data_IF_873013327078
#
_entry.id   IF_873013327078
#
_cell.length_a   1.000
_cell.length_b   1.000
_cell.length_c   1.000
_cell.angle_alpha   90.00
_cell.angle_beta   90.00
_cell.angle_gamma   90.00
#
_symmetry.space_group_name_H-M   'P 1'
#
loop_
_entity.id
_entity.type
_entity.pdbx_description
1 polymer ?
#
# COMPACT_ATOMS: atom_id res chain seq x y z
N UNK A 1 15.07 -4.94 19.04
CA UNK A 1 14.69 -3.44 19.14
C UNK A 1 15.60 -2.36 18.31
N UNK A 2 14.62 -2.10 17.05
CA UNK A 2 14.85 -1.49 15.68
C UNK A 2 15.78 0.06 16.73
N UNK A 3 16.59 0.65 16.76
CA UNK A 3 17.38 1.78 17.37
C UNK A 3 17.17 2.87 16.06
N UNK A 4 16.70 2.55 15.44
CA UNK A 4 16.57 3.61 14.19
C UNK A 4 15.22 4.95 14.44
N UNK A 5 15.21 6.06 13.86
CA UNK A 5 14.22 7.36 14.49
C UNK A 5 12.91 6.75 14.68
N UNK A 6 12.36 6.06 14.36
CA UNK A 6 11.25 5.43 14.83
C UNK A 6 11.18 4.70 15.73
N UNK A 7 12.07 4.22 16.61
CA UNK A 7 12.16 3.24 17.52
C UNK A 7 11.13 3.39 18.90
N UNK A 8 10.21 4.24 18.64
CA UNK A 8 9.76 4.80 20.23
C UNK A 8 7.76 5.02 19.62
N UNK A 9 8.10 5.09 18.52
CA UNK A 9 6.50 5.22 17.47
C UNK A 9 5.68 4.17 17.42
N UNK A 10 4.30 4.27 17.67
CA UNK A 10 3.08 3.54 17.65
C UNK A 10 3.07 2.89 15.95
N UNK A 11 4.06 2.69 15.66
CA UNK A 11 4.39 2.14 14.51
C UNK A 11 4.86 0.43 14.20
N UNK A 12 4.36 -0.75 13.27
CA UNK A 12 5.00 -1.71 13.00
C UNK A 12 6.20 -1.59 12.89
N UNK A 13 6.65 -2.95 13.22
CA UNK A 13 8.03 -3.14 12.85
C UNK A 13 8.73 -2.78 11.24
N UNK A 14 7.92 -3.20 10.28
CA UNK A 14 8.25 -2.87 9.33
C UNK A 14 8.46 -1.00 8.52
N UNK A 15 7.30 -0.27 9.35
CA UNK A 15 7.83 1.10 9.64
C UNK A 15 8.68 1.67 9.91
N UNK A 16 9.05 0.58 11.45
CA UNK A 16 10.66 1.33 12.25
C UNK A 16 11.62 0.91 11.04
N UNK A 17 11.42 0.02 10.87
CA UNK A 17 12.67 -0.42 9.62
C UNK A 17 12.98 0.56 8.28
N UNK A 18 11.45 0.62 7.91
CA UNK A 18 11.78 2.16 6.58
C UNK A 18 12.13 3.15 7.51
N UNK A 19 12.04 3.41 8.83
CA UNK A 19 12.47 4.73 9.65
C UNK A 19 14.21 4.48 9.39
N UNK A 20 14.34 3.44 9.88
CA UNK A 20 16.26 3.67 9.28
C UNK A 20 16.58 3.55 8.63
N UNK A 21 16.04 3.11 7.42
CA UNK A 21 16.43 3.15 6.06
C UNK A 21 16.50 4.93 5.56
N UNK A 22 15.49 5.89 6.09
CA UNK A 22 15.47 7.65 5.56
C UNK A 22 16.88 7.73 6.31
N UNK A 23 17.25 7.55 7.27
CA UNK A 23 18.58 8.15 8.09
C UNK A 23 19.77 7.42 7.53
N UNK A 24 19.72 6.51 6.91
CA UNK A 24 21.11 5.13 6.46
C UNK A 24 21.49 5.81 4.70
N UNK A 25 22.48 6.27 4.61
CA UNK A 25 22.85 6.67 3.42
C UNK A 25 23.32 5.55 2.41
N UNK A 26 23.50 4.33 2.86
CA UNK A 26 23.58 3.64 2.45
C UNK A 26 22.52 2.55 1.66
N UNK A 27 21.63 3.57 1.75
CA UNK A 27 20.31 2.67 1.20
C UNK A 27 19.59 3.26 -0.04
N UNK A 28 19.74 2.41 -0.91
CA UNK A 28 18.93 2.78 -2.86
C UNK A 28 17.65 3.61 -2.25
N UNK A 29 17.31 4.41 -3.09
CA UNK A 29 15.84 4.34 -3.33
C UNK A 29 14.99 3.22 -3.74
N UNK A 30 15.63 2.20 -4.55
CA UNK A 30 14.61 1.20 -4.60
C UNK A 30 14.16 0.38 -3.63
N UNK A 31 15.67 0.56 -2.80
CA UNK A 31 15.56 -0.50 -1.60
C UNK A 31 14.46 0.45 -0.42
N UNK A 32 14.19 1.55 -0.43
CA UNK A 32 13.28 2.35 0.39
C UNK A 32 11.92 2.16 -0.14
N UNK A 33 11.53 2.13 -1.75
CA UNK A 33 10.72 1.87 -2.05
C UNK A 33 9.96 0.14 -2.13
N UNK A 34 10.65 -0.25 -2.20
CA UNK A 34 10.46 -1.90 -1.84
C UNK A 34 9.58 -2.05 -0.52
N UNK A 35 10.26 -1.56 0.55
CA UNK A 35 11.04 -1.54 1.85
C UNK A 35 9.25 -0.50 2.29
N UNK A 36 8.81 0.25 2.00
CA UNK A 36 7.80 1.02 2.40
C UNK A 36 6.42 0.63 1.19
N UNK A 37 6.52 -0.17 0.32
CA UNK A 37 5.50 -0.97 -0.41
C UNK A 37 4.77 -1.95 0.23
N UNK A 38 5.98 -3.04 0.96
CA UNK A 38 5.67 -4.15 1.85
C UNK A 38 5.55 -3.56 3.33
N UNK A 39 5.57 -2.84 3.76
CA UNK A 39 4.87 -1.93 4.92
C UNK A 39 3.69 -1.53 4.98
N UNK A 40 3.12 -0.94 3.64
CA UNK A 40 2.15 -0.01 3.37
C UNK A 40 1.11 -1.73 3.43
N UNK A 41 1.38 -2.93 2.58
CA UNK A 41 0.50 -3.87 2.42
C UNK A 41 0.62 -4.97 3.59
N UNK A 42 1.20 -5.03 4.76
CA UNK A 42 1.62 -5.18 6.06
C UNK A 42 0.51 -5.80 7.07
N UNK A 43 -0.47 -4.28 7.14
CA UNK A 43 -1.75 -4.19 7.43
C UNK A 43 -2.69 -4.55 7.23
N UNK A 44 -2.98 -5.01 5.86
CA UNK A 44 -4.49 -4.66 4.96
C UNK A 44 -4.30 -6.31 4.77
N UNK A 45 -6.02 -6.15 4.94
CA UNK A 45 -6.26 -7.27 4.62
C UNK A 45 -7.01 -7.33 2.63
N UNK A 46 -5.42 -7.95 2.63
CA UNK A 46 -5.56 -8.29 1.10
C UNK A 46 -6.22 -9.04 0.55
N UNK A 47 -7.01 -10.44 1.29
CA UNK A 47 -7.65 -11.41 0.72
C UNK A 47 -8.85 -10.93 1.14
N UNK A 48 -9.74 -10.22 2.04
CA UNK A 48 -10.78 -10.00 2.25
C UNK A 48 -10.99 -8.99 0.62
N UNK A 49 -10.35 -7.86 0.55
CA UNK A 49 -10.50 -6.91 -0.70
C UNK A 49 -10.11 -7.75 -2.11
N UNK A 50 -8.97 -9.18 -1.73
CA UNK A 50 -9.16 -9.97 -3.18
C UNK A 50 -10.29 -10.63 -3.36
N UNK A 51 -11.06 -11.30 -2.10
CA UNK A 51 -12.36 -11.93 -2.43
C UNK A 51 -13.29 -10.95 -2.85
N UNK A 52 -13.79 -9.69 -2.16
CA UNK A 52 -14.86 -8.78 -3.07
C UNK A 52 -14.26 -8.46 -4.32
N UNK A 53 -13.26 -8.09 -5.06
CA UNK A 53 -12.81 -7.97 -6.25
C UNK A 53 -12.98 -9.35 -7.24
N UNK A 54 -12.75 -10.25 -6.35
CA UNK A 54 -12.98 -11.63 -7.51
C UNK A 54 -14.20 -11.60 -7.57
N UNK A 55 -15.26 -11.83 -6.61
CA UNK A 55 -16.90 -11.67 -6.41
C UNK A 55 -17.25 -10.81 -7.73
N UNK A 56 -16.74 -9.45 -7.41
CA UNK A 56 -17.03 -8.49 -8.65
C UNK A 56 -16.99 -8.81 -9.86
N UNK A 57 -15.67 -9.22 -10.31
CA UNK A 57 -14.88 -9.94 -11.22
C UNK A 57 -16.14 -10.54 -11.86
N UNK A 58 -16.47 -11.94 -11.14
CA UNK A 58 -17.32 -13.15 -11.77
C UNK A 58 -18.45 -12.18 -11.48
N UNK A 59 -18.91 -11.58 -11.42
CA UNK A 59 -20.36 -10.67 -11.84
C UNK A 59 -20.22 -10.02 -12.59
N UNK A 60 -19.27 -9.30 -12.77
CA UNK A 60 -19.07 -8.56 -14.57
C UNK A 60 -18.66 -9.58 -16.24
N UNK A 61 -18.33 -10.82 -15.27
CA UNK A 61 -18.60 -11.84 -16.42
C UNK A 61 -19.43 -12.69 -16.68
N UNK A 62 -20.62 -12.40 -15.94
CA UNK A 62 -21.96 -13.31 -16.15
C UNK A 62 -22.92 -12.00 -16.52
N UNK A 63 -22.77 -10.75 -16.49
CA UNK A 63 -23.56 -10.03 -17.09
C UNK A 63 -24.69 -10.15 -17.84
N UNK A 64 -24.72 -11.76 -18.64
CA UNK A 64 -26.18 -11.71 -18.97
C UNK A 64 -27.70 -11.70 -18.47
N UNK A 65 -27.96 -10.56 -18.79
CA UNK A 65 -29.82 -10.55 -17.97
C UNK A 65 -30.01 -10.38 -16.43
N UNK A 66 -29.36 -8.99 -15.93
CA UNK A 66 -29.17 -8.62 -14.66
C UNK A 66 -30.31 -7.55 -14.97
N UNK A 67 -31.25 -7.33 -14.46
CA UNK A 67 -32.46 -6.28 -14.51
C UNK A 67 -32.73 -5.29 -13.26
N UNK A 68 -31.05 -5.41 -12.30
CA UNK A 68 -31.27 -4.38 -11.16
C UNK A 68 -29.21 -4.76 -10.74
N UNK A 69 -28.88 -4.13 -11.53
CA UNK A 69 -27.13 -4.36 -11.52
C UNK A 69 -26.63 -3.95 -10.59
N UNK A 70 -26.90 -2.39 -10.06
CA UNK A 70 -26.29 -1.68 -8.93
C UNK A 70 -26.90 -2.26 -7.40
N UNK A 71 -28.28 -3.20 -7.33
CA UNK A 71 -28.72 -3.90 -6.65
C UNK A 71 -28.06 -5.12 -6.25
N UNK A 72 -27.84 -6.10 -7.01
CA UNK A 72 -26.85 -7.08 -7.22
C UNK A 72 -25.42 -6.80 -6.64
N UNK A 73 -24.96 -5.34 -6.91
CA UNK A 73 -24.07 -5.19 -7.10
C UNK A 73 -23.59 -5.01 -5.69
N UNK A 74 -24.33 -4.16 -4.70
CA UNK A 74 -24.75 -3.78 -3.59
C UNK A 74 -24.48 -5.27 -2.58
N UNK A 75 -25.71 -6.10 -3.10
CA UNK A 75 -25.55 -7.31 -2.43
C UNK A 75 -24.19 -8.23 -2.51
N UNK A 76 -23.37 -7.79 -3.48
CA UNK A 76 -22.27 -8.93 -2.96
C UNK A 76 -21.43 -7.99 -2.32
N UNK A 77 -21.11 -6.39 -2.00
CA UNK A 77 -20.44 -5.47 -1.46
C UNK A 77 -21.00 -6.10 0.09
N UNK A 78 -22.02 -6.24 0.54
CA UNK A 78 -23.17 -6.37 1.82
C UNK A 78 -22.37 -7.84 2.53
N UNK A 79 -22.20 -8.52 1.00
CA UNK A 79 -21.59 -10.33 1.58
C UNK A 79 -20.08 -10.03 2.34
N UNK A 80 -19.39 -9.37 2.44
CA UNK A 80 -17.75 -8.98 2.04
C UNK A 80 -17.84 -7.98 3.47
N UNK A 81 -17.81 -8.57 4.67
CA UNK A 81 -17.30 -7.43 6.02
C UNK A 81 -15.77 -7.18 6.04
N UNK A 82 -15.01 -7.02 5.32
CA UNK A 82 -13.52 -6.30 5.06
C UNK A 82 -13.00 -5.55 5.71
N UNK A 83 -13.47 -4.71 6.77
CA UNK A 83 -13.71 -3.42 7.18
C UNK A 83 -12.97 -2.22 6.31
N UNK A 84 -12.36 -1.52 6.64
CA UNK A 84 -12.39 0.30 6.08
C UNK A 84 -11.74 0.61 5.18
N UNK A 85 -10.86 -0.39 4.42
CA UNK A 85 -10.36 -0.41 3.14
C UNK A 85 -11.24 -1.15 2.01
N UNK A 86 -11.73 -1.96 2.48
CA UNK A 86 -13.03 -2.91 1.50
C UNK A 86 -14.09 -1.49 1.46
N UNK A 87 -14.41 -0.85 2.73
CA UNK A 87 -15.69 -0.09 3.02
C UNK A 87 -15.59 1.18 1.68
N UNK A 88 -13.84 1.62 1.99
CA UNK A 88 -13.64 2.84 1.04
C UNK A 88 -13.74 2.44 -0.58
N UNK A 89 -13.28 1.15 -0.83
CA UNK A 89 -13.32 0.50 -2.61
C UNK A 89 -14.76 0.25 -2.52
N UNK A 90 -15.72 -0.30 -1.61
CA UNK A 90 -17.18 0.23 -1.99
C UNK A 90 -17.58 1.31 -2.19
N UNK A 91 -17.36 2.67 -1.29
CA UNK A 91 -17.69 3.42 -1.62
C UNK A 91 -17.27 4.06 -3.23
N UNK A 92 -15.88 3.55 -3.60
CA UNK A 92 -15.18 4.60 -4.46
C UNK A 92 -15.93 4.04 -5.56
N UNK A 93 -15.87 2.59 -5.66
CA UNK A 93 -17.04 1.54 -6.12
C UNK A 93 -18.61 2.21 -6.82
N UNK A 94 -19.56 2.29 -6.36
CA UNK A 94 -20.22 2.71 -6.21
C UNK A 94 -20.14 4.34 -7.04
N UNK A 95 -19.32 5.29 -6.48
CA UNK A 95 -19.24 6.52 -7.06
C UNK A 95 -18.86 6.25 -8.37
N UNK A 96 -18.17 5.86 -8.93
CA UNK A 96 -18.04 5.32 -10.35
C UNK A 96 -19.03 5.27 -11.27
N UNK A 97 -19.76 3.71 -10.58
CA UNK A 97 -21.42 3.49 -11.14
C UNK A 97 -22.07 4.08 -11.18
N UNK A 98 -22.33 4.87 -10.14
CA UNK A 98 -23.15 6.10 -10.10
C UNK A 98 -23.06 7.13 -10.79
N UNK A 99 -21.76 7.36 -11.63
CA UNK A 99 -21.48 8.34 -12.91
C UNK A 99 -21.21 7.69 -14.33
N UNK A 100 -22.08 6.15 -14.20
CA UNK A 100 -22.60 5.74 -15.21
C UNK A 100 -21.05 4.79 -15.68
N UNK A 101 -20.26 4.91 -15.33
CA UNK A 101 -18.77 3.89 -15.23
C UNK A 101 -19.16 2.43 -15.46
N UNK A 102 -18.84 1.37 -16.41
CA UNK A 102 -18.89 0.23 -16.83
C UNK A 102 -18.11 -0.42 -15.64
N UNK A 103 -18.93 -1.87 -15.07
CA UNK A 103 -18.29 -2.11 -13.66
C UNK A 103 -16.64 -2.70 -13.92
N UNK A 104 -16.32 -3.12 -14.91
CA UNK A 104 -15.00 -3.08 -15.01
C UNK A 104 -14.08 -2.15 -14.66
N UNK A 105 -14.34 -1.24 -15.43
CA UNK A 105 -13.42 0.31 -15.24
C UNK A 105 -14.09 0.67 -13.98
N UNK A 106 -15.03 0.72 -13.29
CA UNK A 106 -15.33 1.28 -12.30
C UNK A 106 -14.44 0.21 -11.06
N UNK A 107 -14.08 -0.80 -11.38
CA UNK A 107 -13.03 -1.81 -10.07
C UNK A 107 -11.56 -0.94 -10.54
N UNK A 108 -11.28 -1.14 -11.75
CA UNK A 108 -10.12 -0.73 -11.54
C UNK A 108 -9.56 0.98 -11.22
N UNK A 109 -10.78 1.66 -11.53
CA UNK A 109 -10.76 3.14 -11.08
C UNK A 109 -10.80 2.96 -9.51
N UNK A 110 -11.36 2.50 -8.55
CA UNK A 110 -11.60 2.67 -7.13
C UNK A 110 -10.54 1.46 -6.66
N UNK A 111 -9.65 0.46 -7.25
CA UNK A 111 -8.27 0.00 -6.91
C UNK A 111 -7.46 1.00 -6.68
N UNK A 112 -7.17 2.18 -7.82
CA UNK A 112 -6.36 2.80 -8.25
C UNK A 112 -6.72 4.20 -7.19
N UNK A 113 -7.64 4.76 -7.36
CA UNK A 113 -7.74 5.82 -6.11
C UNK A 113 -7.57 4.95 -4.66
N UNK A 114 -8.27 4.13 -4.36
CA UNK A 114 -7.36 3.46 -2.58
C UNK A 114 -5.60 3.46 -3.14
N UNK A 115 -5.55 2.88 -4.19
CA UNK A 115 -3.67 2.98 -3.78
C UNK A 115 -3.43 3.84 -3.77
N UNK A 116 -3.95 5.29 -4.65
CA UNK A 116 -3.16 6.71 -4.55
C UNK A 116 -3.69 6.97 -3.06
N UNK A 117 -4.74 6.99 -2.29
CA UNK A 117 -4.70 7.10 -1.00
C UNK A 117 -4.13 6.52 0.15
N UNK A 118 -3.70 5.47 -0.29
CA UNK A 118 -2.68 4.16 0.83
C UNK A 118 -1.22 4.88 0.37
N UNK A 119 -1.03 5.60 -0.56
CA UNK A 119 0.54 5.78 -0.88
C UNK A 119 0.59 7.33 0.09
N UNK A 120 -0.40 8.26 -0.09
CA UNK A 120 -0.97 9.70 0.37
C UNK A 120 -0.66 9.64 1.75
N UNK A 121 -1.63 8.80 2.55
CA UNK A 121 -1.86 8.81 4.02
C UNK A 121 -0.62 8.33 4.42
N UNK A 122 -0.30 7.02 3.91
CA UNK A 122 1.11 6.20 4.79
C UNK A 122 2.35 7.78 4.26
N UNK A 123 2.42 8.33 3.31
CA UNK A 123 3.20 9.21 3.46
C UNK A 123 3.19 10.22 4.01
N UNK A 124 2.05 10.91 4.77
CA UNK A 124 1.70 12.21 5.56
C UNK A 124 1.98 11.67 6.65
N UNK A 125 1.72 10.32 7.21
CA UNK A 125 1.83 10.28 8.77
C UNK A 125 3.03 10.03 8.80
N UNK A 126 3.97 9.37 7.99
CA UNK A 126 5.59 9.04 8.00
C UNK A 126 6.48 10.58 8.16
N UNK A 127 5.52 11.51 7.70
CA UNK A 127 6.14 13.10 7.68
C UNK A 127 5.89 13.53 8.81
N UNK A 128 4.58 13.47 9.76
CA UNK A 128 4.59 13.45 10.79
C UNK A 128 4.84 12.93 11.86
N UNK A 129 5.52 11.89 11.83
CA UNK A 129 6.41 10.97 12.86
C UNK A 129 7.69 11.04 12.63
N UNK A 130 8.65 11.75 11.26
CA UNK A 130 9.41 12.55 11.43
C UNK A 130 9.76 13.72 12.38
N UNK A 131 8.65 14.37 12.13
CA UNK A 131 8.42 15.51 13.30
C UNK A 131 8.74 15.19 14.68
N UNK A 132 7.52 14.37 14.67
CA UNK A 132 7.46 13.95 16.43
C UNK A 132 8.90 13.13 16.42
N UNK A 133 9.70 12.37 16.40
CA UNK A 133 11.30 11.88 16.25
C UNK A 133 11.99 12.93 16.06
N UNK A 134 12.42 13.86 15.85
CA UNK A 134 13.13 15.22 16.01
C UNK A 134 12.56 16.21 17.68
N UNK A 135 11.45 15.88 17.61
CA UNK A 135 10.96 16.86 18.74
C UNK A 135 11.29 16.08 19.95
N UNK A 136 11.25 14.66 20.13
CA UNK A 136 11.85 13.99 21.08
C UNK A 136 13.33 13.05 21.11
N UNK A 137 14.13 13.93 19.89
CA UNK A 137 15.31 13.83 19.93
C UNK A 137 15.81 12.29 19.88
N UNK A 138 14.74 11.45 19.31
CA UNK A 138 15.31 10.28 18.51
C UNK A 138 15.35 10.37 16.77
N UNK A 139 15.65 11.61 16.18
CA UNK A 139 16.04 11.55 14.98
C UNK A 139 17.30 12.86 15.39
N UNK A 140 18.11 12.93 14.98
CA UNK A 140 19.12 14.22 14.42
C UNK A 140 18.75 15.45 13.76
N UNK A 141 18.83 17.15 14.75
CA UNK A 141 18.34 17.95 13.48
C UNK A 141 19.33 17.92 12.22
N UNK A 142 20.26 17.44 12.07
CA UNK A 142 20.96 17.18 10.89
C UNK A 142 20.18 16.26 10.18
N UNK A 143 20.01 15.08 10.33
CA UNK A 143 19.38 13.98 9.75
C UNK A 143 17.90 14.13 8.93
N UNK A 144 17.08 15.15 9.73
CA UNK A 144 15.75 15.72 9.60
C UNK A 144 15.39 16.21 8.44
N UNK A 145 15.84 16.96 7.60
CA UNK A 145 16.17 17.64 6.06
C UNK A 145 15.66 16.00 5.21
N UNK A 146 16.73 15.34 5.67
CA UNK A 146 17.16 14.64 4.47
C UNK A 146 16.29 13.39 4.83
N UNK A 147 16.00 13.17 6.20
CA UNK A 147 14.50 12.14 5.91
C UNK A 147 13.41 12.47 5.37
N UNK A 148 12.67 13.66 5.51
CA UNK A 148 11.60 14.50 4.78
C UNK A 148 11.58 14.14 3.26
N UNK A 149 13.18 14.58 2.60
CA UNK A 149 13.14 14.59 1.32
C UNK A 149 13.50 13.24 0.74
N UNK A 150 13.92 12.41 1.43
CA UNK A 150 13.84 11.00 0.99
C UNK A 150 12.90 10.01 1.26
N UNK A 151 11.91 10.89 2.15
CA UNK A 151 10.27 10.47 2.19
C UNK A 151 9.53 10.65 1.39
N UNK A 152 9.50 12.01 0.78
CA UNK A 152 9.26 12.55 -0.45
C UNK A 152 9.43 11.43 -1.57
N UNK A 153 10.67 11.81 -1.68
CA UNK A 153 11.30 10.70 -2.56
C UNK A 153 10.71 9.36 -2.91
N UNK A 154 10.97 8.48 -2.29
CA UNK A 154 10.37 7.48 -2.02
C UNK A 154 8.90 7.16 -2.50
N UNK A 155 8.28 8.18 -1.38
CA UNK A 155 6.70 7.86 -1.92
C UNK A 155 6.14 8.48 -3.52
N UNK A 156 7.00 9.32 -3.86
CA UNK A 156 6.76 10.03 -5.54
C UNK A 156 7.35 8.59 -6.30
N UNK A 157 8.14 7.56 -6.08
CA UNK A 157 8.41 6.92 -6.71
C UNK A 157 7.42 5.41 -6.68
N UNK A 158 6.75 5.52 -5.51
CA UNK A 158 6.31 3.89 -5.62
C UNK A 158 4.94 4.21 -7.03
N UNK A 159 4.93 3.03 -7.61
CA UNK A 159 3.97 2.90 -8.39
C UNK A 159 2.71 2.22 -7.68
N UNK A 160 1.70 3.00 -7.72
CA UNK A 160 0.31 2.77 -7.98
C UNK A 160 -0.40 1.80 -8.12
N UNK A 161 -0.33 1.65 -9.54
CA UNK A 161 -0.99 0.57 -10.63
C UNK A 161 -0.78 -0.89 -9.31
N UNK A 162 1.21 -0.58 -9.30
CA UNK A 162 1.62 -2.31 -8.25
C UNK A 162 0.99 -2.43 -7.28
N UNK A 163 0.23 -1.38 -6.43
CA UNK A 163 -0.37 -1.66 -5.68
C UNK A 163 -1.88 -1.79 -5.95
N UNK A 164 -1.93 -0.98 -6.90
CA UNK A 164 -3.68 -1.83 -7.58
C UNK A 164 -4.11 -3.37 -7.68
N UNK A 165 -2.82 -3.47 -8.07
CA UNK A 165 -2.81 -5.17 -9.12
C UNK A 165 -2.24 -6.05 -7.63
N UNK A 166 -1.59 -5.90 -6.08
CA UNK A 166 -1.69 -6.40 -5.36
C UNK A 166 -2.50 -6.55 -4.30
N UNK A 167 -3.77 -5.17 -4.50
CA UNK A 167 -5.16 -5.64 -3.58
C UNK A 167 -5.94 -6.56 -4.13
N UNK A 168 -5.97 -6.49 -5.81
CA UNK A 168 -6.75 -7.12 -6.82
C UNK A 168 -6.58 -8.73 -6.44
N UNK A 169 -5.16 -9.04 -6.72
CA UNK A 169 -4.84 -10.55 -6.65
C UNK A 169 -4.44 -11.27 -5.14
N UNK A 170 -4.71 -10.09 -4.24
CA UNK A 170 -4.32 -10.72 -2.57
C UNK A 170 -2.55 -11.01 -2.61
N UNK A 171 -1.67 -10.00 -3.27
CA UNK A 171 -0.28 -10.75 -3.28
C UNK A 171 0.94 -9.75 -2.42
N UNK A 172 0.67 -10.31 -1.25
CA UNK A 172 1.43 -10.09 0.21
C UNK A 172 2.69 -9.68 -0.30
N UNK A 173 3.67 -10.61 -1.34
CA UNK A 173 5.07 -10.43 -1.79
C UNK A 173 5.08 -9.38 -2.66
N UNK A 174 4.07 -8.85 -3.35
CA UNK A 174 4.62 -7.92 -4.53
C UNK A 174 6.04 -6.94 -4.47
N UNK A 175 6.07 -6.62 -3.52
CA UNK A 175 7.16 -5.77 -2.79
C UNK A 175 8.66 -6.79 -2.48
N UNK A 176 8.56 -7.99 -2.15
CA UNK A 176 9.76 -8.51 -1.35
C UNK A 176 10.66 -9.51 -2.86
N UNK A 177 10.47 -9.27 -3.71
CA UNK A 177 10.99 -9.68 -4.73
C UNK A 177 12.17 -8.79 -5.07
N UNK A 178 12.08 -7.43 -5.01
CA UNK A 178 12.58 -6.77 -5.08
C UNK A 178 13.87 -6.57 -3.79
N UNK A 179 13.35 -7.03 -2.39
CA UNK A 179 14.46 -6.78 -1.73
C UNK A 179 14.99 -8.02 -1.77
N UNK A 180 14.93 -9.11 -2.43
CA UNK A 180 15.63 -10.26 -2.25
C UNK A 180 16.60 -10.65 -2.99
N UNK A 181 16.34 -9.40 -4.30
CA UNK A 181 17.16 -10.08 -5.34
C UNK A 181 18.95 -9.17 -5.08
N UNK A 182 18.37 -8.35 -4.08
CA UNK A 182 19.75 -7.26 -3.87
C UNK A 182 20.63 -8.03 -2.86
N UNK A 183 20.06 -8.94 -2.06
CA UNK A 183 21.17 -9.38 -1.03
C UNK A 183 21.77 -10.54 -1.32
N UNK A 184 21.56 -11.22 -2.29
CA UNK A 184 22.66 -12.14 -2.85
C UNK A 184 22.99 -12.35 -4.16
N UNK A 185 24.34 -11.28 -4.07
CA UNK A 185 25.24 -11.48 -4.56
C UNK A 185 26.66 -11.31 -3.78
N UNK A 186 26.64 -12.06 -2.77
CA UNK A 186 27.94 -11.92 -1.91
C UNK A 186 28.24 -13.69 -1.88
N UNK A 187 27.67 -14.45 -2.85
CA UNK A 187 27.87 -15.84 -2.65
C UNK A 187 29.40 -16.09 -3.34
N UNK A 188 30.43 -15.81 -3.05
CA UNK A 188 31.92 -16.50 -3.47
C UNK A 188 31.95 -17.64 -4.42
N UNK A 189 32.90 -18.46 -4.96
CA UNK A 189 32.40 -19.50 -5.57
C UNK A 189 32.67 -20.53 -4.45
N UNK A 190 32.18 -21.83 -4.72
CA UNK A 190 31.76 -22.44 -3.79
C UNK A 190 33.38 -23.66 -4.32
N UNK A 191 34.32 -23.90 -3.60
CA UNK A 191 35.98 -24.46 -3.62
C UNK A 191 35.39 -25.56 -2.43
#
# INVERSE_FOLDING_TARGET
MTDGPFRNMPLNARWKRYGEDLVNDAKSLDERVARAGDAMLANVDLGEIAMLVAALREYDNRLQLDFDPLGSIQRIIEQHDGGCLTDELARNLMANLHSQTPLATAIDNALTDIAADLISSSKNRLDVHCIEARELGDMKAAEYPTALARNRDTFAAIDAAKIANALEMGDRRAFAVGLKKKVGTDDGPDF
#
